data_IF_697439730981
#
_entry.id   IF_697439730981
#
_cell.length_a   1.000
_cell.length_b   1.000
_cell.length_c   1.000
_cell.angle_alpha   90.00
_cell.angle_beta   90.00
_cell.angle_gamma   90.00
#
_symmetry.space_group_name_H-M   'P 1'
#
loop_
_entity.id
_entity.type
_entity.pdbx_description
1 polymer ?
#
# COMPACT_ATOMS: atom_id res chain seq x y z
N UNK A 1 -17.46 30.47 24.79
CA UNK A 1 -17.48 31.63 23.90
C UNK A 1 -16.14 32.52 24.72
N UNK A 2 -16.52 32.98 25.67
CA UNK A 2 -15.60 33.71 26.38
C UNK A 2 -13.96 32.99 26.45
N UNK A 3 -14.14 31.56 26.83
CA UNK A 3 -12.48 31.09 27.10
C UNK A 3 -11.86 30.90 25.61
N UNK A 4 -12.59 30.91 24.40
CA UNK A 4 -12.12 31.13 22.75
C UNK A 4 -11.39 32.38 22.78
N UNK A 5 -12.24 33.30 22.97
CA UNK A 5 -11.70 34.59 22.76
C UNK A 5 -10.25 34.88 23.24
N UNK A 6 -10.61 33.81 24.71
CA UNK A 6 -9.22 34.35 25.41
C UNK A 6 -8.25 33.70 24.98
N UNK A 7 -8.46 32.30 24.15
CA UNK A 7 -7.55 31.41 23.52
C UNK A 7 -6.93 32.27 22.43
N UNK A 8 -7.97 33.14 21.68
CA UNK A 8 -7.62 33.41 20.16
C UNK A 8 -6.63 34.99 20.57
N UNK A 9 -6.64 35.45 21.46
CA UNK A 9 -6.08 36.87 21.70
C UNK A 9 -4.81 36.61 22.90
N UNK A 10 -4.46 35.01 23.10
CA UNK A 10 -3.63 34.80 24.10
C UNK A 10 -2.14 35.04 22.95
N UNK A 11 -0.99 34.87 24.34
CA UNK A 11 0.54 35.04 23.49
C UNK A 11 0.59 34.29 22.56
N UNK A 12 -0.25 33.22 21.86
CA UNK A 12 0.45 31.94 20.99
C UNK A 12 -0.29 32.96 19.55
N UNK A 13 -1.28 33.97 19.64
CA UNK A 13 -1.26 34.41 18.41
C UNK A 13 -0.83 35.31 18.21
N UNK A 14 0.33 36.04 19.02
CA UNK A 14 1.29 36.13 18.69
C UNK A 14 2.35 36.34 17.53
N UNK A 15 2.61 34.86 17.45
CA UNK A 15 3.65 33.80 17.16
C UNK A 15 3.18 33.01 16.56
N UNK A 16 1.84 32.65 16.06
CA UNK A 16 1.62 31.65 15.44
C UNK A 16 -0.39 32.10 14.73
N UNK A 17 -0.13 31.51 13.91
CA UNK A 17 -1.70 32.15 12.92
C UNK A 17 -2.78 30.96 13.74
N UNK A 18 -3.99 31.06 14.19
CA UNK A 18 -4.76 30.37 14.30
C UNK A 18 -6.29 30.67 13.49
N UNK A 19 -6.63 29.58 13.18
CA UNK A 19 -8.30 29.56 12.32
C UNK A 19 -8.68 28.67 13.38
N UNK A 20 -10.11 29.30 13.59
CA UNK A 20 -10.79 28.02 14.59
C UNK A 20 -12.22 28.49 14.23
N UNK A 21 -13.04 27.76 14.40
CA UNK A 21 -14.63 27.10 13.64
C UNK A 21 -14.93 26.27 15.09
N UNK A 22 -15.86 26.36 15.81
CA UNK A 22 -16.66 25.61 16.39
C UNK A 22 -18.14 25.39 15.55
N UNK A 23 -18.97 24.51 15.28
CA UNK A 23 -20.11 24.02 14.28
C UNK A 23 -20.83 23.33 15.48
N UNK A 24 -22.20 23.43 15.49
CA UNK A 24 -23.08 22.82 15.56
C UNK A 24 -23.57 21.99 15.00
N UNK A 25 -23.51 20.60 15.01
CA UNK A 25 -23.95 19.79 13.97
C UNK A 25 -25.80 19.25 13.83
N UNK A 26 -26.27 19.67 14.75
CA UNK A 26 -27.57 19.77 15.18
C UNK A 26 -28.52 20.63 14.85
N UNK A 27 -27.88 22.01 14.82
CA UNK A 27 -28.68 23.32 14.35
C UNK A 27 -28.20 23.65 12.87
N UNK A 28 -26.69 22.98 12.94
CA UNK A 28 -26.31 23.10 11.20
C UNK A 28 -25.98 24.51 11.28
N UNK A 29 -25.11 25.16 12.27
CA UNK A 29 -24.64 26.34 12.49
C UNK A 29 -23.53 26.73 13.34
N UNK A 30 -22.70 27.72 12.81
CA UNK A 30 -21.55 27.95 13.80
C UNK A 30 -21.73 28.78 14.98
N UNK A 31 -21.02 28.11 16.09
CA UNK A 31 -21.32 28.73 17.09
C UNK A 31 -19.98 30.02 17.80
N UNK A 32 -18.69 29.70 16.93
CA UNK A 32 -17.92 30.05 17.33
C UNK A 32 -17.05 30.68 15.75
N UNK A 33 -16.78 31.46 15.42
CA UNK A 33 -15.28 31.79 14.35
C UNK A 33 -14.56 32.53 14.46
N UNK A 34 -13.20 31.88 14.19
CA UNK A 34 -12.20 32.98 14.16
C UNK A 34 -10.93 32.71 12.93
N UNK A 35 -10.95 33.45 11.89
CA UNK A 35 -10.22 33.29 10.74
C UNK A 35 -10.38 31.90 10.28
N UNK A 36 -11.72 31.61 10.35
CA UNK A 36 -11.88 30.08 9.67
C UNK A 36 -11.48 30.24 8.12
N UNK A 37 -12.03 31.03 7.76
CA UNK A 37 -11.59 30.73 6.19
C UNK A 37 -10.35 31.39 6.31
N UNK A 38 -9.19 31.45 6.44
CA UNK A 38 -8.05 31.53 6.05
C UNK A 38 -7.38 30.36 5.91
N UNK A 39 -6.64 30.19 4.56
CA UNK A 39 -5.90 29.51 3.88
C UNK A 39 -4.58 28.92 4.72
N UNK A 40 -4.39 27.98 5.08
CA UNK A 40 -3.15 27.02 6.13
C UNK A 40 -2.57 26.05 5.47
N UNK A 41 -1.52 25.60 6.03
CA UNK A 41 -0.67 24.53 5.66
C UNK A 41 -1.71 22.96 5.97
N UNK A 42 -2.38 22.41 5.61
CA UNK A 42 -3.13 21.33 6.70
C UNK A 42 -2.32 20.28 7.05
N UNK A 43 -1.09 20.11 6.37
CA UNK A 43 -0.03 18.95 7.28
C UNK A 43 -1.01 18.05 7.23
N UNK A 44 -0.80 16.62 8.10
CA UNK A 44 -1.36 15.66 8.21
C UNK A 44 -2.90 15.49 8.75
N UNK A 45 -3.55 16.90 8.54
CA UNK A 45 -5.07 16.73 8.63
C UNK A 45 -5.41 16.51 7.21
N UNK A 46 -4.99 16.46 6.13
CA UNK A 46 -5.11 16.31 4.65
C UNK A 46 -5.45 14.54 4.54
N UNK A 47 -4.87 13.61 5.47
CA UNK A 47 -5.42 12.58 5.65
C UNK A 47 -6.40 12.25 5.95
N UNK A 48 -7.49 13.01 6.82
CA UNK A 48 -9.17 13.00 6.79
C UNK A 48 -9.80 13.04 5.15
N UNK A 49 -9.38 13.88 4.78
CA UNK A 49 -9.57 14.24 3.26
C UNK A 49 -9.65 12.98 2.17
N UNK A 50 -8.53 12.64 2.75
CA UNK A 50 -8.32 11.01 1.89
C UNK A 50 -9.26 9.65 2.64
N UNK A 51 -9.11 9.83 3.65
CA UNK A 51 -10.10 8.91 4.51
C UNK A 51 -11.54 8.83 4.28
N UNK A 52 -12.13 9.99 4.05
CA UNK A 52 -13.52 10.66 3.76
C UNK A 52 -13.43 9.80 2.44
N UNK A 53 -13.29 10.52 1.27
CA UNK A 53 -13.23 10.33 -0.37
C UNK A 53 -12.69 8.52 -0.46
N UNK A 54 -11.84 7.75 0.27
CA UNK A 54 -11.79 6.26 0.24
C UNK A 54 -12.67 5.88 0.88
N UNK A 55 -13.82 6.22 2.16
CA UNK A 55 -15.11 5.47 2.10
C UNK A 55 -16.08 6.11 1.32
N UNK A 56 -16.51 6.91 0.71
CA UNK A 56 -17.43 7.44 -0.11
C UNK A 56 -17.08 6.33 -1.61
N UNK A 57 -15.86 6.59 -1.59
CA UNK A 57 -15.42 5.75 -3.17
C UNK A 57 -15.02 4.33 -2.96
N UNK A 58 -14.56 4.00 -2.28
CA UNK A 58 -14.60 2.82 -1.75
C UNK A 58 -15.48 1.55 -0.93
N UNK A 59 -16.49 2.23 0.09
CA UNK A 59 -16.77 2.25 0.76
C UNK A 59 -16.02 1.05 1.93
N UNK A 60 -17.07 1.24 3.09
CA UNK A 60 -16.37 0.46 4.39
C UNK A 60 -16.22 -1.12 3.81
N UNK A 61 -16.75 -1.53 3.63
CA UNK A 61 -16.03 -3.15 3.11
C UNK A 61 -14.65 -3.02 2.25
N UNK A 62 -14.23 -2.14 1.80
CA UNK A 62 -12.70 -2.51 1.01
C UNK A 62 -11.78 -2.88 1.17
N UNK A 63 -11.23 -4.08 1.01
CA UNK A 63 -10.03 -5.29 1.19
C UNK A 63 -8.79 -4.47 0.39
N UNK A 64 -7.74 -4.23 1.12
CA UNK A 64 -6.38 -4.23 0.18
C UNK A 64 -6.38 -5.78 -0.19
N UNK A 65 -5.87 -5.99 -1.42
CA UNK A 65 -5.25 -7.50 -1.42
C UNK A 65 -4.31 -7.60 -2.65
N UNK A 66 -3.13 -8.65 -1.66
CA UNK A 66 -2.19 -8.92 -2.45
C UNK A 66 -2.26 -10.77 -2.78
N UNK A 67 -2.04 -10.87 -3.98
CA UNK A 67 -1.89 -11.94 -4.70
C UNK A 67 -0.84 -13.01 -4.58
N UNK A 68 -0.60 -14.28 -4.61
CA UNK A 68 0.37 -15.19 -5.51
C UNK A 68 -0.63 -15.80 -6.53
N UNK A 69 0.36 -16.01 -7.57
CA UNK A 69 -0.55 -16.39 -8.47
C UNK A 69 0.93 -17.34 -9.45
N UNK A 70 0.51 -18.71 -10.11
CA UNK A 70 1.04 -18.74 -10.82
C UNK A 70 0.82 -19.38 -12.64
N UNK A 71 1.49 -19.46 -13.58
CA UNK A 71 1.48 -20.15 -15.10
C UNK A 71 2.30 -21.52 -15.04
N UNK A 72 1.63 -21.86 -16.36
CA UNK A 72 2.35 -23.07 -16.77
C UNK A 72 1.51 -24.27 -15.99
N UNK A 73 2.24 -25.64 -16.14
CA UNK A 73 1.95 -26.93 -15.40
C UNK A 73 2.43 -26.89 -13.86
N UNK A 74 1.78 -28.02 -12.75
CA UNK A 74 2.33 -28.79 -11.70
C UNK A 74 1.96 -30.05 -11.77
N UNK A 75 3.16 -30.54 -12.50
CA UNK A 75 3.88 -32.38 -13.00
C UNK A 75 4.32 -32.90 -11.24
N UNK A 76 3.84 -34.06 -10.72
CA UNK A 76 4.06 -34.65 -9.38
C UNK A 76 4.33 -33.38 -8.31
N UNK A 77 5.37 -33.12 -8.05
CA UNK A 77 5.30 -31.73 -6.84
C UNK A 77 6.25 -30.79 -7.64
N UNK A 78 6.55 -30.55 -8.89
CA UNK A 78 7.33 -29.56 -9.76
C UNK A 78 6.20 -28.54 -10.25
N UNK A 79 6.77 -27.29 -10.13
CA UNK A 79 5.98 -26.36 -10.97
C UNK A 79 6.50 -25.91 -11.78
N UNK A 80 6.09 -26.89 -13.54
CA UNK A 80 6.48 -25.88 -14.40
C UNK A 80 6.43 -24.79 -14.81
N UNK A 81 6.85 -23.63 -14.33
CA UNK A 81 6.72 -22.24 -14.91
C UNK A 81 6.50 -21.26 -13.39
N UNK A 82 5.94 -19.62 -13.93
CA UNK A 82 6.58 -18.78 -13.16
C UNK A 82 5.52 -18.75 -12.17
N UNK A 83 6.09 -18.09 -10.54
CA UNK A 83 5.22 -17.14 -9.77
C UNK A 83 5.58 -15.93 -10.21
N UNK A 84 3.65 -15.29 -9.75
CA UNK A 84 3.33 -13.64 -9.65
C UNK A 84 3.10 -13.16 -7.78
N UNK A 85 3.72 -12.81 -7.59
CA UNK A 85 3.57 -11.98 -6.54
C UNK A 85 2.80 -10.53 -7.01
N UNK A 86 1.33 -9.85 -6.63
CA UNK A 86 0.60 -9.23 -7.12
C UNK A 86 0.55 -8.50 -6.18
N UNK A 87 1.03 -7.03 -6.31
CA UNK A 87 0.74 -6.31 -5.06
C UNK A 87 -0.52 -5.59 -5.39
N UNK A 88 -1.55 -5.34 -4.36
CA UNK A 88 -2.35 -4.69 -4.24
C UNK A 88 -2.00 -3.23 -3.41
N UNK A 89 -0.37 -2.60 -3.29
CA UNK A 89 -0.18 -1.55 -2.15
C UNK A 89 -0.98 -1.49 -1.29
N UNK A 90 -0.74 -3.10 -0.23
CA UNK A 90 -1.44 -3.22 0.88
C UNK A 90 0.01 -2.55 1.86
N UNK A 91 -0.42 -1.97 2.84
CA UNK A 91 0.65 -1.55 3.58
C UNK A 91 1.21 -1.84 4.68
N UNK A 92 -0.10 -2.71 5.36
CA UNK A 92 0.15 -4.30 6.20
C UNK A 92 0.27 -5.19 6.22
N UNK A 93 0.70 -5.26 5.38
CA UNK A 93 1.38 -6.64 4.50
C UNK A 93 2.48 -7.00 5.42
N UNK A 94 2.78 -8.14 6.26
CA UNK A 94 3.63 -8.53 7.31
C UNK A 94 3.88 -10.28 6.75
N UNK A 95 5.09 -10.11 8.09
CA UNK A 95 5.49 -11.44 8.01
C UNK A 95 4.87 -12.63 8.09
N UNK A 96 3.38 -12.62 8.83
CA UNK A 96 2.21 -14.11 8.74
C UNK A 96 1.60 -13.90 7.57
N UNK A 97 1.63 -12.88 6.81
CA UNK A 97 0.94 -12.90 5.38
C UNK A 97 2.08 -13.17 4.51
N UNK A 98 3.31 -13.44 4.38
CA UNK A 98 4.46 -14.12 3.83
C UNK A 98 4.71 -15.72 4.24
N UNK A 99 4.30 -15.59 5.64
CA UNK A 99 4.37 -17.36 5.64
C UNK A 99 2.77 -18.15 4.88
N UNK A 100 2.04 -17.17 4.99
CA UNK A 100 0.52 -17.75 4.39
C UNK A 100 0.97 -17.99 3.02
N UNK A 101 1.75 -16.97 2.38
CA UNK A 101 2.02 -17.67 0.70
C UNK A 101 2.80 -18.39 0.79
N UNK A 102 3.64 -18.58 1.38
CA UNK A 102 4.41 -20.16 1.69
C UNK A 102 3.72 -21.30 1.57
N UNK A 103 2.72 -21.36 2.82
CA UNK A 103 1.73 -22.53 3.10
C UNK A 103 1.44 -22.67 2.23
N UNK A 104 0.74 -21.40 1.13
CA UNK A 104 -0.02 -21.73 -0.28
C UNK A 104 0.35 -22.83 -1.07
N UNK A 105 1.81 -22.29 -1.63
CA UNK A 105 2.62 -23.33 -2.42
C UNK A 105 3.02 -24.52 -2.03
N UNK A 106 2.79 -24.66 -0.56
CA UNK A 106 3.23 -25.83 -0.25
C UNK A 106 2.03 -27.16 0.42
N UNK A 107 0.48 -26.55 0.47
CA UNK A 107 -0.80 -27.15 0.05
C UNK A 107 -0.77 -27.29 -1.01
N UNK A 108 -0.17 -26.86 -2.11
CA UNK A 108 -0.47 -27.71 -3.55
C UNK A 108 0.63 -28.52 -4.05
N UNK A 109 1.29 -29.11 -2.85
CA UNK A 109 2.40 -30.18 -2.91
C UNK A 109 3.35 -29.66 -3.90
N UNK A 110 3.45 -28.18 -4.16
CA UNK A 110 5.03 -27.81 -5.01
C UNK A 110 6.00 -28.02 -3.77
N UNK A 111 7.04 -28.86 -4.18
CA UNK A 111 8.48 -28.93 -3.63
C UNK A 111 9.84 -28.19 -4.60
N UNK A 112 9.45 -28.01 -5.57
CA UNK A 112 10.22 -27.20 -6.79
C UNK A 112 9.65 -26.43 -7.79
N UNK A 113 9.92 -25.73 -8.02
CA UNK A 113 10.21 -24.44 -9.16
C UNK A 113 10.83 -24.58 -9.69
N UNK A 114 10.54 -24.97 -11.26
CA UNK A 114 11.58 -24.55 -12.08
C UNK A 114 10.48 -23.30 -13.13
N UNK A 115 11.05 -22.11 -12.65
CA UNK A 115 10.98 -20.74 -13.32
C UNK A 115 10.92 -19.91 -12.15
N UNK A 116 10.47 -18.47 -12.59
CA UNK A 116 10.76 -17.37 -11.96
C UNK A 116 10.08 -16.82 -11.11
N UNK A 117 10.33 -16.29 -9.98
CA UNK A 117 9.50 -15.63 -9.11
C UNK A 117 9.85 -14.26 -9.57
N UNK A 118 8.46 -13.74 -9.88
CA UNK A 118 8.03 -12.22 -10.32
C UNK A 118 7.00 -10.77 -9.21
N UNK A 119 7.54 -9.92 -8.91
CA UNK A 119 6.88 -8.89 -8.75
C UNK A 119 5.96 -8.19 -9.60
N UNK A 120 4.46 -8.52 -9.50
CA UNK A 120 3.63 -7.05 -10.54
C UNK A 120 3.35 -6.04 -9.42
N UNK A 121 4.10 -5.43 -9.62
CA UNK A 121 3.87 -3.74 -9.07
C UNK A 121 2.75 -2.64 -10.26
N UNK A 122 1.96 -3.42 -11.11
CA UNK A 122 1.73 -2.58 -12.40
C UNK A 122 0.27 -1.97 -11.72
N UNK A 123 0.15 -2.06 -10.46
CA UNK A 123 -1.32 -1.41 -9.91
C UNK A 123 -0.92 0.37 -9.84
N UNK A 124 0.51 0.71 -9.82
CA UNK A 124 0.83 1.75 -9.28
C UNK A 124 1.68 2.23 -10.59
N UNK A 125 2.10 3.94 -10.46
CA UNK A 125 3.09 4.37 -11.02
C UNK A 125 4.45 3.69 -10.53
N UNK A 126 5.65 4.57 -11.41
CA UNK A 126 6.58 3.90 -10.81
C UNK A 126 7.28 5.77 -9.53
N UNK A 127 6.48 6.28 -9.21
CA UNK A 127 6.87 7.11 -8.27
C UNK A 127 7.13 6.57 -6.82
N UNK A 128 8.20 6.85 -6.19
CA UNK A 128 8.97 5.98 -5.51
C UNK A 128 8.59 6.84 -3.81
N UNK A 129 8.75 7.93 -4.11
CA UNK A 129 8.17 8.89 -2.53
C UNK A 129 7.20 9.41 -2.92
N UNK A 130 6.27 10.09 -1.97
CA UNK A 130 5.19 10.99 -2.08
C UNK A 130 5.32 12.42 -2.58
N UNK A 131 4.87 12.98 -2.82
CA UNK A 131 4.19 14.34 -3.18
C UNK A 131 4.16 14.94 -1.91
N UNK A 132 5.31 15.79 -1.81
CA UNK A 132 5.22 16.61 -0.75
C UNK A 132 6.41 16.21 0.59
N UNK A 133 6.74 14.68 0.44
CA UNK A 133 7.35 14.37 1.32
C UNK A 133 8.78 15.16 1.87
N UNK A 134 9.16 15.32 2.44
CA UNK A 134 10.58 15.67 3.11
C UNK A 134 11.79 15.20 2.90
N UNK A 135 13.05 15.45 2.72
CA UNK A 135 14.07 14.60 2.28
C UNK A 135 14.82 13.99 3.28
N UNK A 136 14.64 14.38 4.60
CA UNK A 136 14.79 13.90 6.33
C UNK A 136 14.18 13.32 6.94
N UNK A 137 12.40 12.79 6.49
CA UNK A 137 11.72 12.13 6.74
C UNK A 137 12.09 10.85 6.76
N UNK A 138 12.16 9.74 7.63
CA UNK A 138 12.10 8.40 7.62
C UNK A 138 10.62 7.94 6.82
N UNK A 139 10.84 8.69 5.52
CA UNK A 139 9.26 7.56 4.94
C UNK A 139 10.13 6.41 3.79
N UNK A 140 8.93 5.30 3.86
CA UNK A 140 9.16 4.03 3.30
C UNK A 140 8.88 4.77 1.42
N UNK A 141 9.82 3.27 0.88
CA UNK A 141 9.11 3.61 -0.52
C UNK A 141 7.86 3.42 -0.87
N UNK A 142 7.42 3.83 -2.10
CA UNK A 142 6.16 3.53 -2.14
C UNK A 142 6.04 2.49 -3.14
N UNK A 143 5.60 1.39 -2.85
CA UNK A 143 5.45 0.19 -3.95
C UNK A 143 4.04 -0.62 -3.54
N UNK A 144 3.70 -0.91 -4.23
CA UNK A 144 2.79 -1.92 -4.70
C UNK A 144 2.68 -3.14 -3.88
N UNK A 145 3.80 -3.77 -3.51
CA UNK A 145 4.50 -4.51 -3.35
C UNK A 145 5.23 -4.55 -1.86
N UNK A 146 5.47 -4.13 -0.98
CA UNK A 146 6.36 -4.20 0.45
C UNK A 146 6.10 -5.24 1.23
N UNK A 147 6.84 -5.57 2.03
CA UNK A 147 6.66 -6.18 3.15
C UNK A 147 7.58 -5.75 4.37
N UNK A 148 7.04 -5.62 5.68
CA UNK A 148 7.26 -4.42 7.16
C UNK A 148 8.29 -2.93 6.60
N UNK A 149 6.92 -2.54 6.08
CA UNK A 149 7.32 -1.26 4.95
C UNK A 149 8.69 -0.91 4.14
N UNK A 150 9.38 -2.52 3.46
CA UNK A 150 10.29 -2.74 2.80
C UNK A 150 10.17 -2.94 1.17
N UNK A 151 11.08 -2.42 0.45
CA UNK A 151 10.66 -3.14 -0.80
C UNK A 151 11.67 -4.01 -1.35
N UNK A 152 11.08 -5.30 -0.32
CA UNK A 152 12.39 -6.35 -0.86
C UNK A 152 11.34 -7.70 -0.29
N UNK A 153 10.18 -7.54 -1.22
CA UNK A 153 9.49 -8.59 -1.15
C UNK A 153 9.79 -9.91 -1.60
N UNK A 154 10.63 -9.60 -3.33
CA UNK A 154 10.49 -10.97 -3.69
C UNK A 154 11.56 -12.05 -2.57
N UNK A 155 12.94 -10.68 -2.62
CA UNK A 155 13.88 -11.73 -2.10
C UNK A 155 13.58 -12.49 -0.50
N UNK A 156 12.80 -11.48 0.14
CA UNK A 156 12.24 -12.43 1.16
C UNK A 156 11.22 -13.47 1.06
N UNK A 157 10.31 -13.84 0.24
CA UNK A 157 9.66 -14.74 -0.19
C UNK A 157 10.38 -16.34 -0.74
N UNK A 158 11.11 -15.62 -1.56
CA UNK A 158 12.35 -16.72 -2.37
C UNK A 158 13.08 -16.99 -0.95
N UNK A 159 13.51 -16.81 -0.36
CA UNK A 159 14.61 -16.97 1.03
C UNK A 159 13.53 -18.00 1.61
N UNK A 160 12.42 -17.18 1.92
CA UNK A 160 11.56 -18.35 2.68
C UNK A 160 10.54 -19.45 2.33
N UNK A 161 10.59 -19.87 0.94
CA UNK A 161 10.48 -20.97 0.06
C UNK A 161 11.44 -21.45 0.55
N UNK A 162 13.08 -21.35 0.17
CA UNK A 162 13.93 -21.75 0.35
C UNK A 162 14.24 -22.69 1.60
N UNK A 163 14.01 -21.10 2.76
CA UNK A 163 14.43 -21.94 4.34
C UNK A 163 12.85 -23.13 4.19
N UNK A 164 11.85 -23.10 3.98
CA UNK A 164 11.08 -24.28 4.21
C UNK A 164 11.29 -25.49 2.91
N UNK A 165 12.32 -25.38 2.00
CA UNK A 165 12.37 -27.09 1.69
C UNK A 165 12.38 -26.71 0.36
N UNK A 166 11.25 -25.64 -0.08
CA UNK A 166 11.01 -25.30 -1.67
C UNK A 166 12.36 -25.16 -2.70
N UNK A 167 12.75 -25.84 -3.56
CA UNK A 167 13.37 -26.03 -4.37
C UNK A 167 13.40 -24.83 -5.47
N UNK A 168 14.15 -23.99 -6.23
CA UNK A 168 13.67 -22.55 -6.87
C UNK A 168 15.18 -23.39 -7.69
N UNK A 169 14.25 -23.64 -9.47
CA UNK A 169 15.47 -23.78 -10.37
C UNK A 169 15.30 -22.50 -11.41
N UNK A 170 15.81 -21.48 -12.08
CA UNK A 170 15.70 -20.62 -12.86
C UNK A 170 16.29 -21.15 -14.04
N UNK A 171 15.03 -21.13 -14.81
CA UNK A 171 15.00 -21.52 -16.16
C UNK A 171 16.06 -21.23 -17.14
N UNK A 172 16.95 -20.06 -16.88
CA UNK A 172 18.24 -19.48 -17.49
C UNK A 172 18.92 -19.39 -17.16
N UNK A 173 19.33 -20.35 -16.34
CA UNK A 173 20.39 -20.73 -15.45
C UNK A 173 20.91 -22.53 -15.62
N UNK A 174 21.49 -22.91 -16.54
CA UNK A 174 21.91 -24.22 -16.75
C UNK A 174 22.82 -24.56 -15.62
N UNK A 175 23.33 -23.70 -14.72
CA UNK A 175 24.49 -23.93 -14.15
C UNK A 175 24.09 -22.91 -13.12
N UNK A 176 23.32 -23.06 -11.43
CA UNK A 176 23.86 -22.13 -10.56
C UNK A 176 22.82 -22.67 -9.38
N UNK A 177 23.01 -23.22 -8.50
CA UNK A 177 22.78 -22.98 -7.17
C UNK A 177 22.63 -21.49 -6.84
N UNK A 178 21.79 -20.97 -6.17
CA UNK A 178 22.00 -19.91 -5.72
C UNK A 178 22.83 -18.30 -6.79
N UNK A 179 21.50 -17.91 -7.18
CA UNK A 179 21.39 -16.21 -8.02
C UNK A 179 20.45 -15.26 -7.17
N UNK A 180 20.47 -15.50 -6.02
CA UNK A 180 19.54 -14.50 -4.83
C UNK A 180 19.83 -13.27 -4.54
N UNK A 181 21.19 -13.01 -4.53
CA UNK A 181 22.36 -11.80 -4.46
C UNK A 181 21.98 -10.77 -5.65
N UNK A 182 21.35 -9.73 -5.96
CA UNK A 182 21.42 -8.68 -6.92
C UNK A 182 20.34 -9.17 -7.98
N UNK A 183 19.13 -8.89 -8.02
CA UNK A 183 18.27 -8.63 -8.99
C UNK A 183 17.01 -7.73 -8.75
N UNK A 184 17.40 -6.13 -8.22
CA UNK A 184 16.85 -5.39 -8.17
C UNK A 184 15.93 -4.82 -9.49
N UNK A 185 16.68 -5.23 -10.43
CA UNK A 185 15.52 -4.90 -11.73
C UNK A 185 14.29 -5.62 -12.68
N UNK A 186 15.09 -7.07 -12.65
CA UNK A 186 15.02 -8.28 -13.77
C UNK A 186 13.80 -8.92 -13.40
N UNK A 187 13.07 -8.83 -11.73
CA UNK A 187 11.68 -9.72 -12.07
C UNK A 187 10.63 -9.02 -11.66
N UNK A 188 10.59 -7.76 -11.99
CA UNK A 188 9.62 -6.72 -12.08
C UNK A 188 8.59 -7.36 -13.56
N UNK A 189 7.33 -8.13 -13.28
CA UNK A 189 6.97 -8.29 -14.57
C UNK A 189 4.97 -8.24 -14.56
N UNK A 190 4.62 -7.69 -15.17
CA UNK A 190 2.96 -7.64 -15.07
C UNK A 190 2.51 -9.08 -15.41
N UNK A 191 1.67 -9.75 -14.43
CA UNK A 191 1.29 -11.30 -14.46
C UNK A 191 0.44 -11.30 -16.05
N UNK A 192 0.60 -12.42 -16.78
CA UNK A 192 -0.01 -12.76 -18.06
C UNK A 192 -1.58 -12.91 -17.38
N UNK A 193 -2.46 -12.89 -18.67
CA UNK A 193 -4.19 -13.53 -18.37
C UNK A 193 -3.66 -14.85 -18.32
N UNK A 194 -4.93 -15.77 -17.88
CA UNK A 194 -4.85 -17.03 -17.45
C UNK A 194 -3.91 -17.58 -16.60
N UNK A 195 -3.36 -17.12 -15.20
CA UNK A 195 -2.88 -17.51 -14.45
C UNK A 195 -3.93 -18.03 -13.21
N UNK A 196 -3.18 -19.12 -12.89
CA UNK A 196 -3.76 -19.94 -11.65
C UNK A 196 -3.31 -18.82 -10.40
N UNK A 197 -4.86 -18.98 -9.40
CA UNK A 197 -4.23 -18.93 -7.68
C UNK A 197 -4.22 -19.31 -7.02
N UNK A 198 -3.21 -19.00 -6.62
CA UNK A 198 -2.16 -19.78 -5.02
C UNK A 198 -2.79 -19.82 -4.31
N UNK A 199 -2.76 -18.33 -3.59
CA UNK A 199 -3.93 -17.97 -2.43
C UNK A 199 -3.70 -16.29 -2.05
N UNK A 200 -4.24 -15.61 -1.43
CA UNK A 200 -4.27 -14.37 -1.05
C UNK A 200 -4.65 -13.85 0.07
N UNK A 201 -3.55 -12.67 0.19
CA UNK A 201 -4.14 -11.89 1.54
C UNK A 201 -4.81 -10.86 1.08
N UNK A 202 -5.52 -10.12 2.64
CA UNK A 202 -6.78 -9.57 2.58
C UNK A 202 -6.14 -8.53 4.12
N UNK A 203 -6.28 -7.03 3.93
CA UNK A 203 -6.70 -6.34 4.92
C UNK A 203 -7.52 -5.21 4.73
N UNK A 204 -8.61 -4.91 5.74
CA UNK A 204 -9.44 -4.46 5.90
C UNK A 204 -9.18 -2.64 5.70
N UNK A 205 -10.14 -1.76 4.88
CA UNK A 205 -10.02 -0.47 4.58
C UNK A 205 -9.87 0.15 6.83
N UNK A 206 -10.74 -0.24 7.06
CA UNK A 206 -11.14 0.25 8.59
C UNK A 206 -9.23 -0.11 9.21
N UNK A 207 -8.70 -1.29 9.04
CA UNK A 207 -7.67 -1.74 9.60
C UNK A 207 -6.28 -0.50 9.00
N UNK A 208 -6.89 -0.13 7.90
CA UNK A 208 -5.31 0.77 6.87
C UNK A 208 -5.74 1.85 7.36
N UNK A 209 -6.94 2.33 7.79
CA UNK A 209 -7.40 3.97 8.39
C UNK A 209 -7.48 3.93 9.83
N UNK A 210 -7.21 3.33 10.46
CA UNK A 210 -7.17 3.54 12.11
C UNK A 210 -5.46 3.73 12.04
N UNK A 211 -4.83 2.89 11.50
CA UNK A 211 -3.07 3.37 11.61
C UNK A 211 -2.95 4.32 10.92
N UNK A 212 -3.56 4.56 9.72
CA UNK A 212 -3.33 6.14 8.80
C UNK A 212 -3.65 7.35 10.19
N UNK A 213 -4.48 7.46 10.68
CA UNK A 213 -5.36 8.50 11.47
C UNK A 213 -5.00 8.72 12.71
N UNK A 214 -4.67 7.62 13.49
CA UNK A 214 -4.24 7.33 15.21
C UNK A 214 -2.57 7.91 15.13
N UNK A 215 -1.45 7.26 13.90
CA UNK A 215 -0.35 6.99 13.94
C UNK A 215 0.01 8.26 13.28
N UNK A 216 -0.96 8.77 12.14
CA UNK A 216 -0.25 9.57 11.34
C UNK A 216 0.45 9.19 10.06
N UNK A 217 0.53 7.82 9.82
CA UNK A 217 1.20 7.03 8.92
C UNK A 217 1.11 7.39 7.10
N UNK A 218 2.35 8.07 6.93
CA UNK A 218 2.36 8.19 5.57
C UNK A 218 2.18 6.66 4.76
N UNK A 219 2.86 6.52 4.80
CA UNK A 219 2.72 5.11 3.56
C UNK A 219 0.75 4.81 3.99
N UNK A 220 0.21 4.56 4.59
CA UNK A 220 -1.57 3.82 4.93
C UNK A 220 -1.80 5.16 4.07
N UNK A 221 -1.69 6.44 4.02
CA UNK A 221 -2.15 7.46 3.45
C UNK A 221 -2.11 7.24 1.77
N UNK A 222 -0.77 7.66 1.32
CA UNK A 222 -0.19 7.35 0.54
C UNK A 222 -1.11 5.37 -0.35
N UNK A 223 -0.91 4.75 0.58
CA UNK A 223 -1.54 3.42 -0.03
C UNK A 223 -3.34 3.22 -0.68
N UNK A 224 -3.83 4.11 0.62
CA UNK A 224 -5.36 4.95 0.44
C UNK A 224 -5.55 5.37 -0.87
N UNK A 225 -4.63 6.68 -0.83
CA UNK A 225 -4.78 7.82 -1.95
C UNK A 225 -4.38 6.80 -3.30
N UNK A 226 -3.47 5.89 -3.45
CA UNK A 226 -3.46 5.03 -4.69
C UNK A 226 -4.74 4.36 -5.10
N UNK A 227 -5.14 4.07 -3.98
CA UNK A 227 -6.59 2.94 -3.85
C UNK A 227 -7.75 3.59 -4.73
N UNK A 228 -7.67 5.13 -4.39
CA UNK A 228 -9.20 5.83 -4.89
C UNK A 228 -8.54 6.13 -6.52
N UNK A 229 -7.33 5.87 -7.19
CA UNK A 229 -6.90 6.38 -8.13
C UNK A 229 -6.87 4.57 -8.85
N UNK A 230 -7.15 3.70 -8.48
CA UNK A 230 -6.87 2.41 -8.88
C UNK A 230 -8.54 2.12 -9.26
N UNK A 231 -9.29 2.68 -8.14
CA UNK A 231 -10.70 2.56 -8.23
C UNK A 231 -11.33 2.60 -9.68
N UNK A 232 -10.80 3.92 -10.28
CA UNK A 232 -11.07 4.53 -11.53
C UNK A 232 -11.30 3.51 -12.61
N UNK A 233 -10.34 1.80 -12.55
CA UNK A 233 -10.07 1.49 -13.53
C UNK A 233 -8.64 1.86 -14.21
N UNK A 234 -8.07 2.95 -13.49
CA UNK A 234 -6.46 3.62 -14.29
C UNK A 234 -5.50 2.41 -14.10
N UNK A 235 -4.74 1.80 -15.31
CA UNK A 235 -3.53 1.22 -14.94
C UNK A 235 -2.47 1.81 -15.67
N UNK A 236 -1.78 2.68 -15.41
CA UNK A 236 -0.98 2.13 -12.82
C UNK A 236 -1.94 3.75 -12.89
N UNK A 237 -2.37 3.12 -11.54
CA UNK A 237 -2.79 3.89 -10.60
C UNK A 237 -1.44 5.71 -10.04
N UNK A 238 -1.98 6.75 -10.71
CA UNK A 238 -0.64 7.85 -10.90
C UNK A 238 -1.81 8.68 -9.53
N UNK A 239 -0.82 9.53 -8.73
CA UNK A 239 -1.13 10.82 -8.09
C UNK A 239 -2.73 11.55 -8.67
N UNK A 240 -2.30 12.04 -9.72
CA UNK A 240 -3.25 12.76 -10.17
C UNK A 240 -4.73 12.33 -10.69
N UNK A 241 -4.59 11.28 -10.87
CA UNK A 241 -5.83 9.89 -10.83
C UNK A 241 -6.50 10.09 -9.23
N UNK A 242 -5.92 10.06 -8.59
CA UNK A 242 -6.26 9.99 -7.40
C UNK A 242 -7.05 11.36 -6.70
N UNK A 243 -6.45 12.47 -7.07
CA UNK A 243 -6.35 14.06 -7.15
C UNK A 243 -7.70 14.12 -7.77
N UNK A 244 -7.71 13.73 -8.70
CA UNK A 244 -9.17 14.04 -9.49
C UNK A 244 -10.46 13.52 -9.07
N UNK A 245 -10.01 12.00 -8.41
CA UNK A 245 -11.40 11.29 -7.66
C UNK A 245 -12.13 12.13 -6.40
N UNK A 246 -10.66 12.49 -5.67
CA UNK A 246 -10.74 13.34 -4.40
C UNK A 246 -11.78 14.98 -4.76
N UNK A 247 -11.55 15.55 -5.91
CA UNK A 247 -12.05 17.06 -6.06
C UNK A 247 -13.30 16.42 -6.87
N UNK A 248 -14.00 15.60 -7.26
CA UNK A 248 -15.50 15.15 -7.09
C UNK A 248 -16.59 14.79 -5.81
#
# INVERSE_FOLDING_TARGET
>A
VATLDDLVKSDISQTSQIGLMVYDLDADSAIYCHNELQTMRPASTMKVITAIAALDKLGGSYQFKTDLCYTGEIKGHVLHGDIYCVGGFDPKFNVDDLNAFVEGVRRMGIDTIMGNIYADKSMKDTARLGEGWCWDDDNPCLSPLLIGRKDNFIDRFAQKLVDEGVVIIDKDSVNCAFRFMNTHGNFVRRKPQGTYSITSRFHTIEQVMMKMLKESDNLYAESMFYQLAASTGARPATAKNARAVINH
#
